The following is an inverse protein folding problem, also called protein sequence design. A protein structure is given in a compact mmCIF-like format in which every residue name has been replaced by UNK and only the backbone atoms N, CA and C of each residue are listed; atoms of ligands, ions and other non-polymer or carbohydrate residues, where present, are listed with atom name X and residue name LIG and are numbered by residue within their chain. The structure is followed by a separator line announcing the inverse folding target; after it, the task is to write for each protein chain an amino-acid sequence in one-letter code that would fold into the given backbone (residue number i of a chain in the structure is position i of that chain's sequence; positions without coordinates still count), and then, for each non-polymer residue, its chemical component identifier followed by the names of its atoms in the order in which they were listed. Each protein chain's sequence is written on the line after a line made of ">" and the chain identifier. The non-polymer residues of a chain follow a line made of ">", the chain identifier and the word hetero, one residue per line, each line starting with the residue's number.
data_IF_984745508377
#
_entry.id   IF_984745508377
#
_cell.length_a   1.000
_cell.length_b   1.000
_cell.length_c   1.000
_cell.angle_alpha   90.00
_cell.angle_beta   90.00
_cell.angle_gamma   90.00
#
_symmetry.space_group_name_H-M   'P 1'
#
loop_
_entity.id
_entity.type
_entity.pdbx_description
1 polymer ?
#
# COMPACT_ATOMS: atom_id res chain seq x y z
N UNK A 1 -0.26 -15.86 15.19
CA UNK A 1 -0.43 -14.80 14.50
C UNK A 1 -1.06 -13.52 15.30
N UNK A 2 -0.60 -12.48 14.70
CA UNK A 2 -0.62 -11.29 15.55
C UNK A 2 -1.80 -10.42 15.96
N UNK A 3 -3.09 -10.73 16.59
CA UNK A 3 -4.35 -10.44 16.44
C UNK A 3 -4.70 -9.10 16.54
N UNK A 4 -3.73 -8.33 17.34
CA UNK A 4 -3.39 -6.64 17.36
C UNK A 4 -3.34 -6.40 16.03
N UNK A 5 -2.59 -6.91 15.04
CA UNK A 5 -2.30 -6.31 13.43
C UNK A 5 -3.47 -6.19 12.74
N UNK A 6 -4.65 -7.32 12.72
CA UNK A 6 -5.80 -7.50 12.19
C UNK A 6 -7.22 -6.72 12.90
N UNK A 7 -6.98 -6.22 14.27
CA UNK A 7 -7.93 -5.61 14.63
C UNK A 7 -7.58 -3.85 14.11
N UNK A 8 -5.93 -3.96 14.39
CA UNK A 8 -5.81 -2.03 13.58
C UNK A 8 -6.39 -1.97 12.71
N UNK A 9 -6.14 -2.77 11.31
CA UNK A 9 -5.97 -2.77 9.75
C UNK A 9 -7.27 -2.66 9.61
N UNK A 10 -8.41 -3.52 10.44
CA UNK A 10 -9.93 -3.01 10.30
C UNK A 10 -10.23 -1.87 11.12
N UNK A 11 -9.84 -0.99 11.56
CA UNK A 11 -9.69 0.42 12.28
C UNK A 11 -10.22 1.49 11.13
N UNK A 12 -11.39 2.06 10.68
CA UNK A 12 -11.47 2.83 9.77
C UNK A 12 -10.42 3.63 9.65
N UNK A 13 -9.96 4.55 11.02
CA UNK A 13 -8.87 5.55 11.26
C UNK A 13 -7.66 5.11 10.49
N UNK A 14 -7.18 3.68 10.72
CA UNK A 14 -6.07 3.70 10.25
C UNK A 14 -5.91 2.92 8.76
N UNK A 15 -7.02 2.70 8.25
CA UNK A 15 -7.64 1.88 7.16
C UNK A 15 -7.43 2.60 5.97
N UNK A 16 -8.19 3.92 6.22
CA UNK A 16 -8.56 5.25 5.32
C UNK A 16 -7.14 5.65 4.82
N UNK A 17 -5.84 5.93 5.10
CA UNK A 17 -4.48 6.10 4.53
C UNK A 17 -3.80 5.14 4.85
N UNK A 18 -3.09 4.49 3.93
CA UNK A 18 -2.68 3.21 4.14
C UNK A 18 -1.16 3.44 3.49
N UNK A 19 -0.10 3.23 4.25
CA UNK A 19 1.81 3.10 3.84
C UNK A 19 2.00 2.03 3.68
N UNK A 20 2.32 1.35 2.46
CA UNK A 20 2.70 0.11 2.39
C UNK A 20 4.44 -0.29 2.36
N UNK A 21 5.04 0.71 3.47
CA UNK A 21 5.75 0.46 3.41
C UNK A 21 6.81 0.33 4.87
N UNK A 22 8.20 -0.58 4.88
CA UNK A 22 8.74 -0.35 6.05
C UNK A 22 9.60 0.35 6.03
N UNK A 23 9.48 1.12 7.55
CA UNK A 23 10.28 2.00 8.03
C UNK A 23 11.43 1.47 8.66
N UNK A 24 12.24 1.70 8.46
CA UNK A 24 13.94 1.21 8.76
C UNK A 24 14.26 2.07 10.14
N UNK A 25 15.03 1.77 10.64
CA UNK A 25 15.55 2.36 12.06
C UNK A 25 16.58 3.91 11.37
N UNK A 26 17.05 4.70 10.85
CA UNK A 26 17.95 5.08 10.09
C UNK A 26 16.57 6.00 9.17
N UNK A 27 15.38 6.39 9.68
CA UNK A 27 14.05 6.80 9.32
C UNK A 27 13.89 6.85 7.40
N UNK A 28 14.74 5.12 7.42
CA UNK A 28 14.88 5.36 5.77
C UNK A 28 13.17 4.77 5.21
N UNK A 29 13.13 4.56 4.27
CA UNK A 29 11.54 3.72 4.15
C UNK A 29 12.00 2.69 3.06
N UNK A 30 11.52 1.33 3.47
CA UNK A 30 11.56 0.46 2.40
C UNK A 30 10.64 -0.24 1.72
N UNK A 31 10.99 -1.14 0.68
CA UNK A 31 10.04 -2.12 0.51
C UNK A 31 9.33 -2.99 1.23
N UNK A 32 7.95 -3.36 1.50
CA UNK A 32 7.69 -4.77 1.82
C UNK A 32 8.40 -5.85 1.07
N UNK A 33 8.75 -6.80 1.74
CA UNK A 33 9.12 -7.87 1.55
C UNK A 33 8.10 -8.40 0.62
N UNK A 34 8.34 -9.14 -0.53
CA UNK A 34 6.99 -10.31 -1.24
C UNK A 34 6.21 -10.81 -0.67
N UNK A 35 6.56 -11.68 0.52
CA UNK A 35 5.78 -12.80 0.83
C UNK A 35 4.94 -11.75 1.80
N UNK A 36 5.37 -10.22 2.08
CA UNK A 36 4.02 -10.02 3.14
C UNK A 36 3.03 -9.05 1.97
N UNK A 37 3.99 -8.60 0.88
CA UNK A 37 2.85 -7.75 0.12
C UNK A 37 1.78 -8.81 -0.50
N UNK A 38 2.37 -10.56 -0.78
CA UNK A 38 1.52 -11.25 -1.56
C UNK A 38 0.08 -11.80 -0.82
N UNK A 39 0.34 -11.80 0.76
CA UNK A 39 -0.16 -11.70 1.83
C UNK A 39 -1.19 -10.67 2.43
N UNK A 40 -0.35 -9.39 1.90
CA UNK A 40 -1.31 -8.40 2.09
C UNK A 40 -1.98 -8.26 1.43
N UNK A 41 -2.22 -8.61 0.06
CA UNK A 41 -2.73 -8.49 -1.10
C UNK A 41 -4.16 -9.40 -1.66
N UNK A 42 -3.69 -10.97 -0.93
CA UNK A 42 -4.46 -12.24 -1.10
C UNK A 42 -5.56 -12.00 0.32
N UNK A 43 -5.40 -11.29 1.73
CA UNK A 43 -5.59 -11.60 2.50
C UNK A 43 -6.63 -10.75 3.06
N UNK A 44 -5.78 -9.21 3.31
CA UNK A 44 -6.33 -8.27 4.02
C UNK A 44 -6.78 -7.64 3.10
N UNK A 45 -6.28 -7.09 2.21
CA UNK A 45 -6.69 -5.91 1.39
C UNK A 45 -7.95 -5.98 1.15
N UNK A 46 -8.16 -7.62 0.31
CA UNK A 46 -9.97 -7.81 -0.09
C UNK A 46 -11.12 -7.85 1.55
N UNK A 47 -10.52 -7.55 2.61
CA UNK A 47 -11.22 -6.65 3.62
C UNK A 47 -11.48 -5.55 3.79
N UNK A 48 -10.34 -4.80 3.59
CA UNK A 48 -10.59 -3.42 3.87
C UNK A 48 -10.04 -2.60 2.60
N UNK A 49 -10.38 -2.93 1.10
CA UNK A 49 -10.15 -2.19 0.29
C UNK A 49 -11.28 -1.08 -0.25
N UNK A 50 -12.47 -1.38 0.67
CA UNK A 50 -13.38 -0.22 -0.17
C UNK A 50 -13.40 1.14 1.46
N UNK A 51 -12.58 0.92 2.03
CA UNK A 51 -12.42 1.73 3.63
C UNK A 51 -10.82 2.87 2.85
N UNK A 52 -10.01 2.40 2.02
CA UNK A 52 -8.78 3.10 1.66
C UNK A 52 -9.42 3.82 0.96
N UNK A 53 -8.74 5.29 1.30
CA UNK A 53 -8.84 6.69 0.37
C UNK A 53 -7.74 6.99 0.19
N UNK A 54 -6.27 6.82 0.60
CA UNK A 54 -5.07 7.26 0.40
C UNK A 54 -4.01 5.81 0.35
N UNK A 55 -3.46 6.00 -0.75
CA UNK A 55 -2.39 4.71 -0.89
C UNK A 55 -0.89 5.49 -1.26
N UNK A 56 -0.23 5.05 0.24
CA UNK A 56 1.13 4.88 0.00
C UNK A 56 2.09 4.18 -0.42
N UNK A 57 2.83 4.01 -1.69
CA UNK A 57 3.07 3.10 -2.42
C UNK A 57 4.29 3.28 -2.85
N UNK A 58 5.32 1.55 -2.86
CA UNK A 58 6.82 1.55 -3.61
C UNK A 58 6.25 2.03 -5.37
N UNK A 59 6.77 2.33 -5.88
CA UNK A 59 6.20 2.24 -7.63
C UNK A 59 6.92 0.52 -8.53
N UNK A 60 7.73 -0.18 -7.62
CA UNK A 60 8.19 -1.41 -7.97
C UNK A 60 6.55 -2.29 -8.01
N UNK A 61 5.67 -1.99 -6.40
CA UNK A 61 4.88 -2.66 -5.97
C UNK A 61 3.45 -2.26 -6.67
N UNK A 62 3.34 -1.08 -7.06
CA UNK A 62 2.28 -0.31 -7.47
C UNK A 62 1.13 -1.32 -8.25
N UNK A 63 1.71 -1.84 -9.45
CA UNK A 63 1.03 -2.97 -9.98
C UNK A 63 0.34 -3.86 -9.18
N UNK A 64 0.95 -4.65 -8.87
CA UNK A 64 0.61 -5.49 -7.91
C UNK A 64 -0.57 -5.09 -7.14
N UNK A 65 -0.49 -4.19 -6.52
CA UNK A 65 -1.63 -3.51 -5.53
C UNK A 65 -2.90 -3.25 -5.80
N UNK A 66 -2.70 -2.54 -7.09
CA UNK A 66 -3.13 -1.68 -7.63
C UNK A 66 -4.24 -2.93 -8.42
N UNK A 67 -4.10 -3.65 -9.40
CA UNK A 67 -4.47 -5.06 -9.96
C UNK A 67 -5.25 -5.58 -9.02
N UNK A 68 -4.79 -6.08 -7.36
CA UNK A 68 -5.45 -7.23 -6.21
C UNK A 68 -6.70 -6.76 -6.40
N UNK A 69 -7.45 -5.40 -6.72
CA UNK A 69 -9.27 -5.32 -6.07
C UNK A 69 -9.09 -4.18 -6.76
N UNK A 70 -10.64 -3.71 -6.36
CA UNK A 70 -11.28 -2.88 -6.90
C UNK A 70 -11.47 -1.85 -5.69
N UNK A 71 -10.74 -0.35 -5.78
CA UNK A 71 -10.79 0.27 -4.81
C UNK A 71 -11.81 1.40 -4.86
N UNK A 72 -13.00 1.14 -4.73
CA UNK A 72 -14.63 2.23 -4.63
C UNK A 72 -14.15 3.55 -3.87
N UNK A 73 -13.47 3.79 -2.87
CA UNK A 73 -13.08 4.93 -2.71
C UNK A 73 -11.92 5.64 -2.46
N UNK A 74 -10.75 4.96 -3.30
CA UNK A 74 -9.42 5.90 -3.52
C UNK A 74 -9.42 7.10 -4.32
N UNK A 75 -9.21 7.83 -3.82
CA UNK A 75 -8.71 9.49 -3.69
C UNK A 75 -7.41 10.03 -4.48
N UNK A 76 -6.56 9.23 -3.74
CA UNK A 76 -4.90 9.41 -4.27
C UNK A 76 -4.27 8.63 -3.59
N UNK A 77 -3.56 8.34 -4.82
CA UNK A 77 -1.98 7.59 -4.80
C UNK A 77 -0.90 8.74 -4.44
N UNK A 78 -0.02 7.80 -3.38
CA UNK A 78 1.60 8.53 -3.37
C UNK A 78 2.35 7.31 -3.95
N UNK A 79 3.25 7.95 -4.33
CA UNK A 79 4.15 7.05 -5.22
C UNK A 79 5.69 7.40 -4.51
N UNK A 80 6.55 6.11 -3.68
CA UNK A 80 7.83 6.54 -3.39
C UNK A 80 9.24 5.80 -4.48
N UNK A 81 10.17 6.35 -4.62
CA UNK A 81 11.00 5.66 -5.28
C UNK A 81 10.33 5.46 -6.53
N UNK A 82 10.32 6.49 -7.43
CA UNK A 82 9.33 6.94 -8.76
C UNK A 82 11.35 6.46 -9.75
N UNK A 83 11.38 5.68 -10.37
CA UNK A 83 12.73 5.74 -11.40
C UNK A 83 11.79 6.76 -12.40
N UNK A 84 13.46 7.55 -12.73
CA UNK A 84 13.23 8.47 -13.26
C UNK A 84 12.61 8.10 -14.99
N UNK A 85 12.56 7.11 -15.43
CA UNK A 85 11.56 6.63 -16.47
C UNK A 85 10.31 6.65 -16.45
N UNK A 86 10.03 5.71 -15.28
CA UNK A 86 8.55 5.96 -14.76
C UNK A 86 7.62 7.44 -14.32
N UNK A 87 8.72 8.16 -13.62
CA UNK A 87 7.92 9.94 -13.35
C UNK A 87 8.20 10.37 -14.62
N UNK A 88 9.21 10.34 -16.10
CA UNK A 88 8.72 11.11 -17.01
C UNK A 88 7.46 10.68 -18.12
N UNK A 89 6.98 9.50 -17.91
CA UNK A 89 5.97 8.78 -17.89
C UNK A 89 5.07 9.05 -17.89
N UNK A 90 4.67 9.89 -16.80
CA UNK A 90 3.55 10.53 -15.83
C UNK A 90 3.17 11.67 -15.76
N UNK A 91 4.00 12.35 -16.74
CA UNK A 91 3.71 14.12 -17.08
C UNK A 91 4.28 13.97 -18.66
N UNK A 92 3.42 13.42 -19.38
CA UNK A 92 3.09 13.20 -20.41
C UNK A 92 1.77 12.47 -21.42
#
# INVERSE_FOLDING_TARGET
>A
LNKRLNTIVRDPIFTSNLTLMRHLSDDSMCPLPDSMLDRFCSQILLEIHCQIKWLDLESSTMERILCATNYSNLYGLGLFDIDLGTAQSLFV
#
